data_IF_334276410290
#
_entry.id   IF_334276410290
#
_cell.length_a   1.000
_cell.length_b   1.000
_cell.length_c   1.000
_cell.angle_alpha   90.00
_cell.angle_beta   90.00
_cell.angle_gamma   90.00
#
_symmetry.space_group_name_H-M   'P 1'
#
loop_
_entity.id
_entity.type
_entity.pdbx_description
1 polymer ?
#
# COMPACT_ATOMS: atom_id res chain seq x y z
N UNK A 1 5.43 -10.35 19.65
CA UNK A 1 4.94 -9.69 20.66
C UNK A 1 5.01 -7.72 20.72
N UNK A 2 3.74 -7.78 21.48
CA UNK A 2 3.45 -6.43 21.36
C UNK A 2 4.32 -5.35 21.08
N UNK A 3 5.15 -4.29 20.97
CA UNK A 3 6.09 -3.42 21.03
C UNK A 3 5.73 -2.04 20.90
N UNK A 4 5.95 -1.61 22.48
CA UNK A 4 5.33 0.01 22.20
C UNK A 4 6.56 0.86 21.79
N UNK A 5 5.67 1.42 20.61
CA UNK A 5 6.71 2.55 20.31
C UNK A 5 6.62 3.77 20.67
N UNK A 6 5.99 4.23 21.89
CA UNK A 6 6.09 5.43 22.80
C UNK A 6 7.55 5.83 23.10
N UNK A 7 8.20 4.83 23.84
CA UNK A 7 8.88 4.96 24.59
C UNK A 7 10.58 3.95 23.74
N UNK A 8 11.65 5.03 24.01
CA UNK A 8 13.25 4.62 23.09
C UNK A 8 13.27 5.40 22.34
N UNK A 9 14.71 5.07 21.34
CA UNK A 9 14.69 6.47 20.32
C UNK A 9 14.19 6.34 19.19
N UNK A 10 13.74 7.15 18.59
CA UNK A 10 12.86 7.21 17.58
C UNK A 10 13.34 6.68 16.41
N UNK A 11 14.35 6.82 15.88
CA UNK A 11 14.94 6.25 14.77
C UNK A 11 15.57 4.95 14.89
N UNK A 12 15.92 4.72 15.81
CA UNK A 12 16.68 3.09 16.12
C UNK A 12 14.99 2.30 16.36
N UNK A 13 13.59 2.85 16.58
CA UNK A 13 12.40 2.20 16.92
C UNK A 13 11.96 1.95 15.54
N UNK A 14 11.77 3.23 14.51
CA UNK A 14 11.22 3.27 13.23
C UNK A 14 12.39 2.39 12.33
N UNK A 15 13.29 2.71 12.50
CA UNK A 15 14.26 1.54 11.41
C UNK A 15 14.15 0.10 11.54
N UNK A 16 14.08 -0.89 13.35
CA UNK A 16 13.95 -1.73 13.38
C UNK A 16 11.84 -1.87 12.70
N UNK A 17 11.38 -1.28 13.28
CA UNK A 17 9.85 -1.45 12.32
C UNK A 17 9.86 -1.35 11.18
N UNK A 18 10.41 -0.88 10.40
CA UNK A 18 10.84 -0.28 8.95
C UNK A 18 11.28 -2.06 8.09
N UNK A 19 12.30 -2.34 8.43
CA UNK A 19 12.77 -3.55 8.29
C UNK A 19 12.65 -4.75 7.94
N UNK A 20 11.53 -5.32 8.85
CA UNK A 20 10.48 -6.42 8.43
C UNK A 20 9.29 -6.01 7.56
N UNK A 21 8.78 -4.81 7.32
CA UNK A 21 7.90 -4.30 6.50
C UNK A 21 8.67 -4.37 5.16
N UNK A 22 10.24 -3.62 5.00
CA UNK A 22 10.33 -3.82 3.37
C UNK A 22 10.92 -5.00 2.88
N UNK A 23 11.08 -5.84 4.02
CA UNK A 23 11.84 -7.74 3.76
C UNK A 23 10.24 -7.92 3.39
N UNK A 24 9.13 -7.68 3.74
CA UNK A 24 7.71 -8.26 3.38
C UNK A 24 7.33 -7.53 1.86
N UNK A 25 7.22 -6.70 1.80
CA UNK A 25 6.93 -5.64 0.71
C UNK A 25 7.52 -6.47 -0.40
N UNK A 26 9.24 -6.58 -0.55
CA UNK A 26 10.14 -7.31 -1.33
C UNK A 26 9.79 -8.78 -1.72
N UNK A 27 9.11 -9.13 -1.22
CA UNK A 27 8.55 -10.91 -0.87
C UNK A 27 7.89 -10.34 -1.70
N UNK A 28 6.90 -9.74 -1.93
CA UNK A 28 5.75 -9.55 -2.50
C UNK A 28 5.91 -9.57 -3.83
N UNK A 29 6.87 -8.74 -4.19
CA UNK A 29 7.37 -8.42 -5.68
C UNK A 29 8.16 -9.67 -6.26
N UNK A 30 8.56 -10.80 -5.69
CA UNK A 30 9.31 -11.50 -5.85
C UNK A 30 8.02 -12.66 -5.82
N UNK A 31 7.39 -12.93 -5.25
CA UNK A 31 6.50 -13.60 -5.63
C UNK A 31 5.02 -13.19 -6.62
N UNK A 32 4.68 -11.81 -6.61
CA UNK A 32 3.90 -11.72 -8.20
C UNK A 32 4.99 -12.21 -9.24
N UNK A 33 6.23 -11.87 -9.02
CA UNK A 33 6.84 -12.26 -10.50
C UNK A 33 6.82 -13.65 -10.48
N UNK A 34 7.10 -14.47 -9.24
CA UNK A 34 7.48 -16.17 -9.73
C UNK A 34 5.73 -16.60 -10.05
N UNK A 35 4.67 -16.15 -9.76
CA UNK A 35 3.21 -16.65 -9.98
C UNK A 35 3.41 -16.10 -11.72
N UNK A 36 3.69 -15.09 -12.04
CA UNK A 36 3.72 -14.62 -13.84
C UNK A 36 4.53 -15.49 -14.30
N UNK A 37 5.61 -15.88 -13.94
CA UNK A 37 6.50 -16.76 -14.46
C UNK A 37 6.02 -18.16 -14.70
N UNK A 38 5.37 -19.01 -13.69
CA UNK A 38 4.38 -20.27 -13.42
C UNK A 38 3.79 -19.95 -14.66
N UNK A 39 2.48 -18.94 -14.42
CA UNK A 39 1.62 -19.09 -15.63
C UNK A 39 2.07 -18.61 -16.88
N UNK A 40 2.97 -17.61 -17.37
CA UNK A 40 3.55 -17.69 -18.62
C UNK A 40 4.08 -18.86 -19.36
N UNK A 41 5.13 -20.02 -18.17
CA UNK A 41 5.63 -20.85 -18.36
C UNK A 41 4.90 -22.39 -18.77
N UNK A 42 3.81 -22.29 -17.85
CA UNK A 42 3.38 -23.68 -17.71
C UNK A 42 1.44 -23.67 -18.63
N UNK A 43 1.46 -22.45 -18.51
CA UNK A 43 -0.41 -22.34 -19.31
C UNK A 43 -0.25 -22.05 -20.68
N UNK A 44 0.96 -20.68 -20.47
CA UNK A 44 1.18 -19.94 -22.37
C UNK A 44 0.96 -18.74 -22.33
N UNK A 45 1.24 -18.10 -23.40
CA UNK A 45 1.65 -16.85 -23.59
C UNK A 45 -0.33 -15.97 -23.77
N UNK A 46 -1.32 -16.86 -23.94
CA UNK A 46 -2.67 -16.18 -24.09
C UNK A 46 -3.51 -16.25 -22.38
N UNK A 47 -2.75 -16.73 -21.75
CA UNK A 47 -3.01 -16.78 -20.38
C UNK A 47 -2.05 -15.75 -19.18
N UNK A 48 -0.90 -15.88 -19.74
CA UNK A 48 -0.13 -14.33 -19.59
C UNK A 48 -0.75 -13.04 -19.52
N UNK A 49 -0.95 -12.58 -21.32
CA UNK A 49 -1.72 -12.14 -21.41
C UNK A 49 -3.19 -11.47 -20.53
N UNK A 50 -3.81 -12.68 -20.79
CA UNK A 50 -4.99 -12.46 -19.57
C UNK A 50 -5.00 -12.13 -18.24
N UNK A 51 -4.13 -13.13 -17.91
CA UNK A 51 -4.00 -12.19 -16.19
C UNK A 51 -2.87 -11.08 -16.28
N UNK A 52 -2.25 -10.04 -17.51
CA UNK A 52 -1.48 -9.41 -17.38
C UNK A 52 -2.65 -8.15 -17.58
N UNK A 53 -3.76 -8.72 -18.39
CA UNK A 53 -5.51 -7.66 -18.62
C UNK A 53 -5.68 -7.09 -17.51
N UNK A 54 -5.70 -8.16 -16.12
CA UNK A 54 -6.77 -7.99 -15.13
C UNK A 54 -5.46 -6.97 -13.78
N UNK A 55 -4.58 -6.59 -14.29
CA UNK A 55 -3.35 -6.15 -13.40
C UNK A 55 -3.88 -4.89 -12.90
N UNK A 56 -4.23 -3.72 -13.44
CA UNK A 56 -4.64 -2.30 -12.92
C UNK A 56 -6.06 -2.48 -12.57
N UNK A 57 -7.23 -3.57 -12.67
CA UNK A 57 -8.24 -3.71 -12.28
C UNK A 57 -8.32 -4.09 -10.55
N UNK A 58 -7.16 -5.40 -11.12
CA UNK A 58 -6.97 -6.12 -9.89
C UNK A 58 -6.29 -5.07 -8.57
N UNK A 59 -5.36 -4.06 -9.19
CA UNK A 59 -4.88 -3.09 -8.26
C UNK A 59 -5.77 -2.09 -7.46
N UNK A 60 -6.55 -2.18 -8.78
CA UNK A 60 -7.68 -0.42 -8.32
C UNK A 60 -8.41 -1.29 -6.82
N UNK A 61 -8.93 -2.46 -7.06
CA UNK A 61 -9.97 -3.02 -6.11
C UNK A 61 -9.01 -3.79 -4.77
N UNK A 62 -7.87 -4.32 -5.01
CA UNK A 62 -7.29 -4.88 -3.65
C UNK A 62 -6.68 -3.48 -3.09
N UNK A 63 -5.85 -2.88 -4.22
CA UNK A 63 -5.60 -1.81 -3.01
C UNK A 63 -6.85 -0.55 -2.22
N UNK A 64 -7.68 -0.74 -2.64
CA UNK A 64 -8.96 0.04 -1.89
C UNK A 64 -8.76 -1.02 -0.75
N UNK A 65 -9.17 -2.49 -1.07
CA UNK A 65 -9.40 -3.36 0.07
C UNK A 65 -7.92 -3.00 0.94
N UNK A 66 -6.84 -3.11 0.99
CA UNK A 66 -5.44 -2.95 1.56
C UNK A 66 -5.41 -1.77 2.74
N UNK A 67 -5.84 -0.69 1.52
CA UNK A 67 -6.37 0.80 1.58
C UNK A 67 -7.27 1.16 3.24
N UNK A 68 -8.37 0.58 3.01
CA UNK A 68 -9.00 -0.18 4.36
C UNK A 68 -8.31 -0.41 5.45
N UNK A 69 -8.25 -1.64 5.01
CA UNK A 69 -7.86 -1.95 6.58
C UNK A 69 -6.86 -1.20 7.37
N UNK A 70 -5.33 -0.87 6.31
CA UNK A 70 -4.32 -0.09 6.89
C UNK A 70 -4.99 1.16 8.23
N UNK A 71 -5.89 1.83 7.15
CA UNK A 71 -7.33 3.09 7.76
C UNK A 71 -7.80 2.93 9.08
N UNK A 72 -8.37 1.11 9.40
CA UNK A 72 -8.92 0.76 10.66
C UNK A 72 -7.98 0.84 11.53
N UNK A 73 -7.12 0.43 11.22
CA UNK A 73 -5.62 0.26 11.93
C UNK A 73 -5.24 1.36 12.85
N UNK A 74 -5.56 2.57 12.23
CA UNK A 74 -5.14 3.78 12.71
C UNK A 74 -5.78 4.10 13.94
N UNK A 75 -6.90 3.72 13.89
CA UNK A 75 -7.39 3.96 15.54
C UNK A 75 -7.24 3.04 16.88
N UNK A 76 -6.81 2.18 16.01
CA UNK A 76 -6.70 0.51 17.10
C UNK A 76 -5.41 1.21 17.51
N UNK A 77 -4.23 1.71 16.79
CA UNK A 77 -3.02 1.89 17.11
C UNK A 77 -3.30 3.27 17.78
N UNK A 78 -3.71 4.25 17.97
CA UNK A 78 -4.26 5.19 19.26
C UNK A 78 -4.76 4.58 20.00
N UNK A 79 -5.57 4.17 20.23
CA UNK A 79 -5.83 3.32 21.22
C UNK A 79 -5.34 2.65 22.23
N UNK A 80 -4.63 1.85 21.23
CA UNK A 80 -2.64 0.97 21.87
C UNK A 80 -2.08 1.96 22.71
N UNK A 81 -1.27 2.75 22.08
CA UNK A 81 -0.71 4.25 22.65
C UNK A 81 -1.62 4.91 23.44
N UNK A 82 -2.82 5.12 24.05
CA UNK A 82 -3.61 5.25 24.93
C UNK A 82 -3.51 4.43 26.03
N UNK A 83 -3.27 2.95 26.21
CA UNK A 83 -3.46 2.28 26.93
C UNK A 83 -5.04 2.24 27.35
N UNK A 84 -5.62 2.34 25.97
CA UNK A 84 -7.26 2.46 26.37
C UNK A 84 -7.61 0.51 25.86
N UNK A 85 -7.28 -0.38 26.61
CA UNK A 85 -7.51 -1.74 25.87
C UNK A 85 -8.72 -1.79 25.80
N UNK A 86 -9.61 -1.92 26.65
CA UNK A 86 -10.79 -1.75 26.15
C UNK A 86 -11.82 -1.04 25.35
N UNK A 87 -11.84 0.40 25.04
CA UNK A 87 -11.72 0.52 23.42
C UNK A 87 -11.39 0.68 22.37
N UNK A 88 -9.46 -0.37 22.36
CA UNK A 88 -9.07 -0.72 21.57
C UNK A 88 -9.95 -2.43 20.71
N UNK A 89 -10.23 -3.33 21.95
CA UNK A 89 -11.16 -4.62 21.36
C UNK A 89 -12.44 -4.17 20.95
N UNK A 90 -13.04 -2.93 21.17
CA UNK A 90 -14.34 -2.58 20.38
C UNK A 90 -13.86 -1.88 19.40
N UNK A 91 -13.03 -1.37 18.76
CA UNK A 91 -12.67 -1.10 17.51
C UNK A 91 -12.41 -1.91 16.85
N UNK A 92 -11.71 -3.09 17.54
CA UNK A 92 -11.01 -4.60 16.73
C UNK A 92 -12.62 -5.06 16.64
N UNK A 93 -13.09 -5.27 17.14
CA UNK A 93 -14.62 -6.20 16.57
C UNK A 93 -15.10 -5.29 15.61
N UNK A 94 -15.73 -4.12 16.22
CA UNK A 94 -16.20 -3.22 14.94
C UNK A 94 -15.87 -3.18 13.44
N UNK A 95 -14.16 -2.73 13.34
CA UNK A 95 -13.64 -3.18 12.28
C UNK A 95 -13.43 -4.58 11.76
N UNK A 96 -14.20 -5.83 12.25
CA UNK A 96 -14.14 -7.26 12.21
C UNK A 96 -15.53 -6.91 11.11
N UNK A 97 -16.58 -6.56 11.90
CA UNK A 97 -17.79 -6.43 11.23
C UNK A 97 -18.28 -5.14 10.35
N UNK A 98 -16.99 -4.29 10.22
CA UNK A 98 -16.98 -3.49 9.16
C UNK A 98 -16.47 -4.65 7.81
N UNK A 99 -15.21 -5.53 7.70
CA UNK A 99 -14.44 -6.02 6.97
C UNK A 99 -15.39 -7.15 6.54
N UNK A 100 -16.32 -7.63 7.39
CA UNK A 100 -17.12 -8.51 6.35
C UNK A 100 -18.05 -8.05 5.77
N UNK A 101 -18.61 -6.80 6.48
CA UNK A 101 -19.92 -5.98 5.51
C UNK A 101 -19.14 -5.55 4.24
N UNK A 102 -18.04 -4.59 4.18
CA UNK A 102 -17.18 -4.40 2.88
C UNK A 102 -16.90 -5.66 2.03
N UNK A 103 -16.43 -6.61 2.63
CA UNK A 103 -16.10 -8.22 2.46
C UNK A 103 -16.96 -8.74 1.03
N UNK A 104 -18.36 -8.67 2.04
CA UNK A 104 -19.53 -9.35 1.25
C UNK A 104 -20.14 -8.21 0.11
N UNK A 105 -19.78 -6.71 -0.16
CA UNK A 105 -20.33 -5.99 -1.11
C UNK A 105 -19.39 -5.84 -2.00
N UNK A 106 -18.41 -5.71 -1.70
CA UNK A 106 -17.14 -5.97 -3.21
C UNK A 106 -17.47 -7.21 -3.76
N UNK A 107 -17.24 -8.08 -2.95
CA UNK A 107 -17.09 -9.56 -3.62
C UNK A 107 -18.84 -9.80 -4.54
N UNK A 108 -19.76 -9.58 -4.08
CA UNK A 108 -21.03 -9.24 -4.90
C UNK A 108 -20.64 -9.16 -6.10
N UNK A 109 -20.64 -7.46 -5.38
CA UNK A 109 -20.39 -6.38 -6.71
C UNK A 109 -19.31 -6.62 -7.63
N UNK A 110 -18.57 -6.73 -7.56
CA UNK A 110 -17.15 -7.16 -8.52
C UNK A 110 -17.73 -8.44 -9.56
N UNK A 111 -17.50 -9.32 -8.51
CA UNK A 111 -18.41 -10.64 -9.52
C UNK A 111 -18.66 -10.15 -10.59
N UNK A 112 -19.98 -9.54 -9.73
CA UNK A 112 -21.06 -9.29 -10.69
C UNK A 112 -20.85 -8.63 -11.80
N UNK A 113 -20.08 -7.69 -11.78
CA UNK A 113 -19.50 -6.46 -12.87
C UNK A 113 -18.17 -7.34 -13.37
N UNK A 114 -17.66 -8.78 -13.58
CA UNK A 114 -16.85 -8.99 -13.65
C UNK A 114 -16.42 -9.06 -15.98
N UNK A 115 -17.25 -9.32 -15.81
CA UNK A 115 -17.47 -9.59 -17.76
C UNK A 115 -17.62 -7.95 -18.16
N UNK A 116 -18.48 -7.07 -17.74
CA UNK A 116 -18.89 -5.94 -17.88
C UNK A 116 -17.45 -4.63 -17.73
N UNK A 117 -16.62 -5.35 -16.71
CA UNK A 117 -15.25 -4.47 -16.42
C UNK A 117 -14.28 -4.99 -17.66
N UNK A 118 -14.15 -5.83 -17.68
CA UNK A 118 -12.96 -6.28 -18.76
C UNK A 118 -13.96 -5.95 -20.29
N UNK A 119 -14.90 -5.68 -21.08
CA UNK A 119 -15.35 -5.61 -21.78
C UNK A 119 -15.24 -4.31 -22.01
N UNK A 120 -15.15 -3.53 -20.81
CA UNK A 120 -14.76 -1.81 -20.92
C UNK A 120 -13.70 -1.22 -20.83
N UNK A 121 -13.06 -2.36 -20.45
CA UNK A 121 -11.15 -2.27 -20.59
C UNK A 121 -10.83 -2.52 -21.95
N UNK A 122 -11.91 -2.97 -22.92
CA UNK A 122 -11.46 -3.11 -24.21
C UNK A 122 -10.53 -4.52 -24.47
N UNK A 123 -10.88 -5.42 -23.45
CA UNK A 123 -9.67 -6.53 -23.39
C UNK A 123 -10.00 -7.35 -24.53
N UNK A 124 -9.25 -8.01 -25.45
CA UNK A 124 -9.02 -8.74 -26.43
C UNK A 124 -9.80 -9.97 -26.53
N UNK A 125 -10.77 -10.19 -27.38
CA UNK A 125 -11.97 -11.33 -27.73
C UNK A 125 -11.43 -12.34 -27.40
N UNK A 126 -9.80 -12.76 -27.92
CA UNK A 126 -8.96 -13.94 -27.96
C UNK A 126 -8.40 -14.32 -26.36
N UNK A 127 -8.70 -13.51 -25.06
CA UNK A 127 -8.17 -13.56 -23.93
C UNK A 127 -9.19 -12.78 -22.75
N UNK A 128 -10.09 -12.59 -23.18
CA UNK A 128 -11.43 -11.77 -22.31
C UNK A 128 -12.03 -13.01 -21.51
N UNK A 129 -12.12 -14.21 -22.05
CA UNK A 129 -12.99 -15.25 -21.42
C UNK A 129 -12.14 -16.07 -20.17
N UNK A 130 -10.50 -15.74 -20.21
CA UNK A 130 -9.44 -16.38 -19.36
C UNK A 130 -9.59 -15.43 -18.12
N UNK A 131 -9.29 -13.64 -18.88
CA UNK A 131 -8.83 -13.08 -18.20
C UNK A 131 -10.34 -12.74 -17.21
N UNK A 132 -11.51 -12.34 -17.52
CA UNK A 132 -12.96 -12.55 -16.61
C UNK A 132 -12.87 -13.89 -15.78
N UNK A 133 -12.33 -14.73 -15.94
CA UNK A 133 -11.86 -16.29 -15.20
C UNK A 133 -11.39 -15.94 -13.87
N UNK A 134 -10.15 -15.42 -14.57
CA UNK A 134 -9.08 -15.03 -13.19
C UNK A 134 -9.37 -14.27 -12.54
N UNK A 135 -9.88 -13.18 -13.08
CA UNK A 135 -10.19 -12.25 -11.95
C UNK A 135 -11.61 -11.56 -10.76
N UNK A 136 -12.52 -12.69 -11.89
CA UNK A 136 -13.82 -13.32 -10.77
C UNK A 136 -13.60 -13.92 -9.75
N UNK A 137 -12.49 -14.81 -9.83
CA UNK A 137 -11.92 -15.90 -9.15
C UNK A 137 -11.46 -15.02 -7.75
N UNK A 138 -10.37 -13.76 -7.68
CA UNK A 138 -9.60 -13.11 -7.62
C UNK A 138 -10.55 -12.30 -6.80
N UNK A 139 -11.56 -12.01 -7.30
CA UNK A 139 -12.34 -10.96 -6.77
C UNK A 139 -13.32 -12.40 -5.30
N UNK A 140 -13.28 -13.52 -5.89
CA UNK A 140 -14.49 -14.06 -5.20
C UNK A 140 -13.24 -14.54 -3.50
N UNK A 141 -12.61 -14.13 -3.98
CA UNK A 141 -11.49 -14.13 -2.70
C UNK A 141 -11.42 -12.86 -2.24
N UNK A 142 -12.04 -11.99 -2.06
CA UNK A 142 -11.87 -10.71 -1.37
C UNK A 142 -12.01 -10.79 -0.09
N UNK A 143 -12.86 -11.40 0.57
CA UNK A 143 -13.24 -11.60 1.91
C UNK A 143 -11.70 -12.29 2.61
N UNK A 144 -11.19 -13.12 2.08
CA UNK A 144 -10.02 -13.62 2.52
C UNK A 144 -8.43 -12.80 2.59
N UNK A 145 -9.05 -11.75 1.14
CA UNK A 145 -7.75 -10.60 1.40
C UNK A 145 -8.05 -9.94 2.18
N UNK A 146 -9.14 -9.30 3.20
CA UNK A 146 -9.41 -8.21 3.73
C UNK A 146 -8.93 -9.49 5.38
N UNK A 147 -9.55 -10.59 5.41
CA UNK A 147 -9.00 -11.53 6.73
C UNK A 147 -7.77 -10.52 7.19
N UNK A 148 -6.56 -11.66 5.94
CA UNK A 148 -5.44 -11.52 6.30
C UNK A 148 -4.60 -10.25 6.17
N UNK A 149 -5.48 -8.85 5.53
CA UNK A 149 -4.72 -8.18 5.64
C UNK A 149 -5.33 -7.15 6.92
N UNK A 150 -6.40 -7.54 7.43
CA UNK A 150 -6.88 -6.70 9.03
C UNK A 150 -5.73 -7.63 9.76
N UNK A 151 -5.99 -8.58 9.82
CA UNK A 151 -5.51 -9.14 11.01
C UNK A 151 -3.69 -9.08 10.90
N UNK A 152 -3.18 -8.90 9.87
CA UNK A 152 -1.73 -8.36 9.57
C UNK A 152 -1.28 -6.58 10.28
N UNK A 153 -2.52 -5.99 9.84
CA UNK A 153 -2.83 -4.43 9.89
C UNK A 153 -3.08 -4.31 11.55
N UNK A 154 -3.78 -4.98 12.13
CA UNK A 154 -3.85 -5.14 14.03
C UNK A 154 -2.81 -5.58 14.51
N UNK A 155 -1.31 -6.82 14.36
CA UNK A 155 -0.52 -7.05 14.20
C UNK A 155 0.50 -5.40 14.40
N UNK A 156 0.65 -4.77 12.91
CA UNK A 156 1.08 -3.53 12.93
C UNK A 156 0.79 -2.65 13.69
N UNK A 157 -0.39 -2.23 14.14
CA UNK A 157 -0.66 -1.62 14.92
C UNK A 157 -0.57 -1.93 16.63
N UNK A 158 0.03 -2.88 16.97
CA UNK A 158 0.08 -3.14 18.25
C UNK A 158 1.48 -3.34 18.29
N UNK A 159 2.25 -2.96 16.99
CA UNK A 159 3.79 -2.88 16.91
C UNK A 159 4.75 -3.79 16.85
N UNK A 160 3.89 -5.36 16.39
CA UNK A 160 4.66 -6.46 15.65
C UNK A 160 4.60 -6.19 14.38
N UNK A 161 5.81 -5.89 13.59
CA UNK A 161 5.71 -5.67 12.24
C UNK A 161 6.93 -7.16 11.55
N UNK A 162 7.39 -8.04 12.56
CA UNK A 162 7.72 -9.35 12.10
C UNK A 162 6.76 -10.37 12.21
N UNK A 163 5.76 -10.83 12.79
CA UNK A 163 4.98 -12.05 12.60
C UNK A 163 4.23 -11.98 11.07
N UNK A 164 3.96 -10.54 10.76
CA UNK A 164 3.19 -10.55 9.06
C UNK A 164 3.98 -10.97 8.34
N UNK A 165 5.31 -10.36 8.52
CA UNK A 165 6.28 -11.00 7.47
C UNK A 165 6.23 -12.76 7.24
N UNK A 166 6.08 -12.90 8.89
CA UNK A 166 6.16 -14.71 8.49
C UNK A 166 5.40 -15.38 7.82
N UNK A 167 3.79 -14.90 8.01
CA UNK A 167 2.51 -15.38 7.31
C UNK A 167 2.57 -14.92 5.90
N UNK A 168 3.28 -13.59 5.31
CA UNK A 168 3.45 -13.36 3.60
C UNK A 168 4.65 -14.49 3.34
N UNK A 169 5.47 -14.77 3.84
CA UNK A 169 6.63 -15.87 3.21
C UNK A 169 5.81 -17.13 3.37
N UNK A 170 4.87 -17.18 4.10
CA UNK A 170 3.92 -18.66 4.12
C UNK A 170 3.24 -18.59 3.18
N UNK A 171 2.18 -18.18 3.07
CA UNK A 171 1.36 -17.88 2.08
C UNK A 171 2.23 -17.64 0.70
N UNK A 172 2.94 -17.11 0.59
CA UNK A 172 3.89 -17.26 -0.90
C UNK A 172 3.91 -18.45 -1.23
N UNK A 173 4.81 -18.93 -0.20
CA UNK A 173 5.64 -20.62 -0.13
C UNK A 173 4.12 -21.41 -0.83
N UNK A 174 3.04 -21.83 -0.09
CA UNK A 174 1.75 -22.36 -0.13
C UNK A 174 1.09 -21.55 -1.39
N UNK A 175 1.40 -20.50 -1.78
CA UNK A 175 0.75 -20.38 -3.25
C UNK A 175 1.70 -20.63 -4.58
N UNK A 176 3.02 -20.86 -4.17
CA UNK A 176 4.12 -21.36 -5.16
C UNK A 176 3.80 -22.70 -5.51
N UNK A 177 3.35 -23.45 -4.31
CA UNK A 177 3.03 -25.05 -4.69
C UNK A 177 1.74 -25.50 -4.60
N UNK A 178 0.67 -24.26 -4.70
CA UNK A 178 -0.58 -24.94 -5.46
C UNK A 178 -0.86 -24.41 -6.67
N UNK A 179 0.03 -23.02 -7.31
CA UNK A 179 0.22 -23.05 -8.68
C UNK A 179 0.62 -24.07 -9.18
N UNK A 180 1.92 -25.14 -8.49
CA UNK A 180 2.39 -25.57 -9.60
C UNK A 180 1.39 -27.10 -9.69
N UNK A 181 0.68 -27.48 -8.13
CA UNK A 181 0.37 -28.48 -8.55
C UNK A 181 -1.38 -28.32 -9.25
N UNK A 182 -2.40 -27.10 -9.18
CA UNK A 182 -3.10 -27.11 -9.86
C UNK A 182 -3.17 -26.56 -11.61
N UNK A 183 -2.32 -26.20 -11.29
CA UNK A 183 -1.75 -25.90 -12.94
C UNK A 183 -1.38 -27.03 -13.47
N UNK A 184 -0.38 -27.81 -13.46
CA UNK A 184 0.61 -28.87 -13.83
C UNK A 184 0.12 -30.08 -13.75
N UNK A 185 -0.50 -30.64 -12.18
CA UNK A 185 -1.15 -31.94 -11.95
C UNK A 185 -2.68 -31.96 -12.19
N UNK A 186 -3.60 -30.89 -12.45
CA UNK A 186 -4.68 -31.03 -12.62
C UNK A 186 -5.45 -30.09 -13.76
N UNK A 187 -4.55 -29.35 -14.08
CA UNK A 187 -4.59 -28.64 -15.93
C UNK A 187 -5.45 -27.97 -15.64
N UNK A 188 -5.76 -26.81 -14.54
CA UNK A 188 -6.80 -26.05 -14.61
C UNK A 188 -6.28 -24.73 -15.03
N UNK A 189 -5.18 -24.59 -15.51
CA UNK A 189 -4.95 -23.20 -16.65
C UNK A 189 -4.53 -22.06 -15.68
N UNK A 190 -5.72 -20.64 -16.04
CA UNK A 190 -5.31 -19.58 -15.26
C UNK A 190 -6.24 -19.43 -14.29
N UNK A 191 -7.43 -20.62 -14.15
CA UNK A 191 -8.20 -20.49 -12.85
C UNK A 191 -7.71 -21.16 -11.91
N UNK A 192 -6.67 -22.55 -11.98
CA UNK A 192 -5.94 -23.00 -11.30
C UNK A 192 -4.92 -21.53 -10.04
N UNK A 193 -4.22 -20.64 -11.08
CA UNK A 193 -3.71 -19.56 -10.52
C UNK A 193 -4.07 -18.36 -9.55
N UNK A 194 -5.60 -18.54 -9.93
CA UNK A 194 -6.47 -17.73 -9.13
C UNK A 194 -6.90 -18.51 -7.82
N UNK A 195 -7.39 -19.43 -8.09
CA UNK A 195 -8.02 -20.66 -6.93
C UNK A 195 -6.75 -21.03 -6.13
N UNK A 196 -5.02 -20.69 -6.41
CA UNK A 196 -4.04 -20.79 -5.35
C UNK A 196 -4.03 -19.99 -4.88
N UNK A 197 -3.89 -18.36 -5.63
CA UNK A 197 -4.26 -17.11 -4.89
C UNK A 197 -4.93 -17.29 -3.31
N UNK A 198 -6.29 -17.32 -3.76
CA UNK A 198 -7.60 -17.71 -3.00
C UNK A 198 -7.05 -17.95 -1.40
N UNK A 199 -6.88 -19.79 -2.04
CA UNK A 199 -6.70 -20.65 -1.26
C UNK A 199 -5.24 -20.56 -0.17
N UNK A 200 -4.77 -19.45 -0.94
CA UNK A 200 -3.05 -19.52 0.02
C UNK A 200 -3.71 -18.33 1.12
N UNK A 201 -4.21 -17.08 0.37
CA UNK A 201 -4.52 -16.10 1.34
C UNK A 201 -5.52 -16.35 2.67
N UNK A 202 -6.70 -17.67 2.28
CA UNK A 202 -7.27 -18.33 3.18
C UNK A 202 -6.46 -18.81 4.05
N UNK A 203 -5.83 -19.80 3.99
CA UNK A 203 -4.86 -20.78 4.82
C UNK A 203 -4.40 -19.52 5.83
N UNK A 204 -3.50 -18.74 5.62
CA UNK A 204 -2.65 -17.36 5.64
C UNK A 204 -3.67 -16.54 6.44
N UNK A 205 -4.87 -16.07 6.23
CA UNK A 205 -5.68 -15.75 6.65
C UNK A 205 -6.23 -16.42 7.88
N UNK A 206 -6.57 -17.84 8.16
CA UNK A 206 -7.01 -18.39 8.96
C UNK A 206 -6.16 -18.83 10.15
N UNK A 207 -4.40 -19.28 9.28
CA UNK A 207 -3.33 -19.14 10.30
C UNK A 207 -3.19 -18.35 11.28
N UNK A 208 -3.28 -16.85 10.62
CA UNK A 208 -2.21 -15.35 11.28
C UNK A 208 -3.67 -15.12 11.93
N UNK A 209 -5.36 -15.26 11.84
CA UNK A 209 -6.41 -15.33 13.14
C UNK A 209 -5.67 -15.83 14.43
N UNK A 210 -5.82 -17.08 14.03
CA UNK A 210 -5.74 -17.91 14.89
C UNK A 210 -4.33 -17.79 15.94
N UNK A 211 -3.60 -17.66 15.27
CA UNK A 211 -1.95 -16.75 16.05
C UNK A 211 -2.15 -15.58 16.79
N UNK A 212 -2.99 -14.80 16.48
CA UNK A 212 -3.27 -13.34 17.00
C UNK A 212 -4.43 -13.63 18.13
N UNK A 213 -5.41 -14.56 17.90
CA UNK A 213 -6.41 -14.76 18.80
C UNK A 213 -5.28 -15.42 20.59
N UNK A 214 -4.22 -16.43 20.07
CA UNK A 214 -3.53 -16.75 21.39
C UNK A 214 -2.81 -16.22 21.82
N UNK A 215 -2.23 -15.30 20.83
CA UNK A 215 -0.45 -14.72 21.47
C UNK A 215 -0.98 -13.15 22.29
N UNK A 216 -1.93 -12.61 21.27
CA UNK A 216 -2.19 -11.32 21.76
C UNK A 216 -3.58 -11.28 22.81
N UNK A 217 -2.92 -11.72 24.60
CA UNK A 217 -3.75 -11.86 25.51
C UNK A 217 -4.56 -10.05 25.15
N UNK A 218 -4.51 -8.87 24.99
CA UNK A 218 -4.99 -7.90 24.91
C UNK A 218 -6.22 -8.02 23.96
N UNK A 219 -6.53 -8.51 23.00
CA UNK A 219 -7.48 -8.79 21.97
C UNK A 219 -8.74 -10.05 22.84
N UNK A 220 -8.08 -10.34 23.74
CA UNK A 220 -9.43 -11.41 24.39
C UNK A 220 -10.82 -10.22 25.15
N UNK A 221 -12.01 -10.51 23.75
CA UNK A 221 -13.08 -9.51 24.01
C UNK A 221 -13.97 -9.82 25.17
N UNK A 222 -14.58 -9.30 25.51
CA UNK A 222 -16.40 -9.78 26.29
C UNK A 222 -16.85 -9.43 25.47
N UNK A 223 -18.03 -10.31 25.75
CA UNK A 223 -19.44 -9.85 24.91
C UNK A 223 -20.09 -8.80 24.72
N UNK A 224 -19.79 -7.64 25.54
CA UNK A 224 -20.23 -6.35 25.58
C UNK A 224 -19.21 -5.85 24.62
N UNK A 225 -17.88 -6.00 24.59
CA UNK A 225 -17.11 -5.49 23.49
C UNK A 225 -17.05 -5.80 21.74
N UNK A 226 -17.86 -6.72 21.49
CA UNK A 226 -18.39 -7.40 20.10
C UNK A 226 -19.85 -6.34 19.74
N UNK A 227 -20.28 -6.01 20.34
CA UNK A 227 -21.08 -5.29 20.23
C UNK A 227 -21.05 -4.29 19.35
N UNK A 228 -22.05 -4.32 17.97
CA UNK A 228 -22.19 -3.22 17.58
C UNK A 228 -22.29 -1.75 17.54
N UNK A 229 -21.18 -0.85 17.20
CA UNK A 229 -21.32 0.52 17.69
C UNK A 229 -21.61 1.07 16.81
N UNK A 230 -22.33 2.55 16.31
CA UNK A 230 -22.16 3.22 15.33
C UNK A 230 -21.69 4.37 15.25
N UNK A 231 -21.43 5.00 16.26
CA UNK A 231 -20.15 5.84 16.94
C UNK A 231 -18.32 5.24 16.27
N UNK A 232 -17.94 4.02 16.51
CA UNK A 232 -16.96 3.38 16.24
C UNK A 232 -16.94 2.82 15.05
N UNK A 233 -17.77 2.55 14.59
CA UNK A 233 -18.44 2.19 13.01
C UNK A 233 -17.80 3.63 12.05
N UNK A 234 -18.43 4.66 12.45
CA UNK A 234 -18.27 5.96 11.59
C UNK A 234 -16.86 6.07 12.17
N UNK A 235 -16.18 6.24 13.29
CA UNK A 235 -14.81 6.33 13.46
C UNK A 235 -13.65 5.59 12.43
N UNK A 236 -13.96 4.46 12.58
CA UNK A 236 -13.40 3.55 12.06
C UNK A 236 -13.70 3.53 10.15
N UNK A 237 -14.72 3.88 9.59
CA UNK A 237 -15.23 4.44 8.00
C UNK A 237 -14.30 5.22 7.62
N UNK A 238 -14.59 6.97 8.67
CA UNK A 238 -13.59 7.98 8.48
C UNK A 238 -12.44 7.58 8.05
N UNK A 239 -11.58 6.76 8.87
CA UNK A 239 -10.00 6.52 8.10
C UNK A 239 -9.51 5.87 7.09
N UNK A 240 -10.88 4.30 7.29
CA UNK A 240 -10.74 3.22 6.23
C UNK A 240 -11.07 4.02 4.75
N UNK A 241 -12.00 4.62 4.91
CA UNK A 241 -12.49 4.96 2.93
C UNK A 241 -11.91 5.74 2.82
N UNK A 242 -11.25 6.79 3.00
CA UNK A 242 -10.25 7.57 1.95
C UNK A 242 -8.88 7.63 2.30
N UNK A 243 -8.49 6.09 3.26
CA UNK A 243 -7.41 5.40 2.42
C UNK A 243 -7.47 4.53 1.15
N UNK A 244 -8.11 3.49 1.40
CA UNK A 244 -8.97 2.96 0.28
C UNK A 244 -8.94 3.97 -0.94
N UNK A 245 -9.63 4.94 -0.83
CA UNK A 245 -10.24 5.99 -1.80
C UNK A 245 -8.51 6.63 -2.55
N UNK A 246 -8.03 6.82 -1.65
CA UNK A 246 -6.78 7.13 -1.87
C UNK A 246 -5.57 6.41 -3.13
N UNK A 247 -5.66 4.76 -3.02
CA UNK A 247 -5.40 3.66 -3.68
C UNK A 247 -5.94 3.82 -5.09
N UNK A 248 -6.89 3.80 -5.17
CA UNK A 248 -7.53 4.13 -6.71
C UNK A 248 -7.38 5.33 -6.95
N UNK A 249 -7.15 6.37 -6.08
CA UNK A 249 -7.13 7.64 -6.86
C UNK A 249 -5.60 7.64 -7.21
N UNK A 250 -4.71 7.09 -6.82
CA UNK A 250 -3.29 7.03 -7.51
C UNK A 250 -3.45 6.55 -8.76
N UNK A 251 -4.28 5.16 -8.86
CA UNK A 251 -4.43 4.55 -9.67
C UNK A 251 -4.96 4.98 -11.18
N UNK A 252 -6.07 5.73 -11.09
CA UNK A 252 -6.45 6.20 -11.73
C UNK A 252 -5.25 7.73 -12.67
N UNK A 253 -4.53 7.52 -11.29
CA UNK A 253 -3.47 8.78 -12.17
C UNK A 253 -2.36 8.33 -12.90
N UNK A 254 -2.34 7.15 -12.90
CA UNK A 254 -1.60 5.71 -13.50
C UNK A 254 -1.40 5.71 -14.85
N UNK A 255 -3.18 5.33 -14.93
CA UNK A 255 -3.84 4.82 -15.94
C UNK A 255 -4.09 5.89 -17.11
N UNK A 256 -4.25 7.42 -16.55
CA UNK A 256 -4.15 8.33 -17.31
C UNK A 256 -2.68 8.46 -18.02
N UNK A 257 -1.40 8.82 -17.29
CA UNK A 257 -0.31 8.72 -17.50
C UNK A 257 0.27 7.50 -18.80
N UNK A 258 -0.42 6.09 -18.31
CA UNK A 258 0.03 5.23 -19.64
C UNK A 258 -0.92 5.49 -20.55
N UNK A 259 -1.86 6.08 -20.49
CA UNK A 259 -2.89 6.10 -21.59
C UNK A 259 -1.87 7.43 -22.88
N UNK A 260 -1.67 8.59 -21.66
CA UNK A 260 -0.30 9.41 -22.86
C UNK A 260 0.57 9.02 -22.75
N UNK A 261 1.42 7.88 -22.22
CA UNK A 261 3.14 7.43 -22.82
C UNK A 261 2.39 6.56 -24.00
N UNK A 262 1.19 5.85 -23.51
CA UNK A 262 1.20 5.00 -25.32
C UNK A 262 1.16 5.24 -26.86
N UNK A 263 0.53 7.01 -26.33
CA UNK A 263 1.06 7.95 -27.51
C UNK A 263 2.20 8.30 -28.36
N UNK A 264 3.59 8.03 -27.69
CA UNK A 264 4.59 8.47 -27.76
C UNK A 264 5.19 6.85 -28.62
N UNK A 265 4.84 5.78 -28.60
CA UNK A 265 5.00 4.48 -29.92
C UNK A 265 5.67 3.75 -28.50
N UNK A 266 6.13 2.50 -29.18
CA UNK A 266 6.29 1.19 -28.61
C UNK A 266 7.39 1.42 -27.66
N UNK A 267 8.47 1.65 -28.37
CA UNK A 267 10.05 1.68 -27.73
C UNK A 267 9.97 2.87 -26.40
N UNK A 268 8.76 3.96 -26.26
CA UNK A 268 8.98 4.72 -24.83
C UNK A 268 8.26 3.85 -24.44
N UNK A 269 7.33 2.87 -24.72
CA UNK A 269 6.45 2.33 -23.56
C UNK A 269 7.26 1.30 -23.11
N UNK A 270 8.00 0.65 -24.01
CA UNK A 270 8.81 -0.67 -22.80
C UNK A 270 10.06 -0.15 -21.99
N UNK A 271 10.85 1.34 -22.73
CA UNK A 271 11.62 2.19 -21.88
C UNK A 271 10.98 2.21 -20.33
N UNK A 272 10.06 3.06 -20.71
CA UNK A 272 9.16 3.57 -19.26
C UNK A 272 8.69 2.02 -18.11
N UNK A 273 8.30 0.94 -18.99
CA UNK A 273 7.54 0.02 -18.18
C UNK A 273 9.07 -1.14 -17.92
N UNK A 274 10.18 -1.24 -17.97
CA UNK A 274 11.49 -1.72 -17.35
C UNK A 274 11.81 -0.51 -16.15
N UNK A 275 12.14 0.89 -16.54
CA UNK A 275 12.31 1.59 -15.95
C UNK A 275 11.81 1.44 -14.50
N UNK A 276 10.44 1.84 -14.91
CA UNK A 276 9.12 1.49 -13.46
C UNK A 276 9.32 0.15 -13.13
N UNK A 277 9.66 -0.94 -13.15
CA UNK A 277 9.61 -2.31 -12.52
C UNK A 277 10.48 -1.99 -11.08
N UNK A 278 11.41 -1.52 -11.91
CA UNK A 278 13.02 -0.84 -10.85
C UNK A 278 12.41 0.06 -9.88
N UNK A 279 11.64 0.71 -10.17
CA UNK A 279 11.70 2.30 -9.78
C UNK A 279 10.13 1.50 -8.17
N UNK A 280 9.73 0.80 -8.93
CA UNK A 280 8.52 0.49 -7.13
C UNK A 280 9.33 -0.94 -6.73
N UNK A 281 9.96 -1.52 -7.19
CA UNK A 281 11.40 -2.65 -5.96
C UNK A 281 11.85 -1.44 -4.94
N UNK A 282 12.66 -0.45 -5.75
CA UNK A 282 13.21 0.96 -4.68
C UNK A 282 11.88 1.64 -3.88
N UNK A 283 11.39 1.67 -4.69
CA UNK A 283 10.41 2.72 -4.05
C UNK A 283 9.70 1.61 -2.33
N UNK A 284 9.71 0.16 -2.23
CA UNK A 284 9.12 -0.43 -1.30
C UNK A 284 9.68 0.30 -0.15
N UNK A 285 11.10 0.26 -0.11
CA UNK A 285 11.45 1.06 1.30
C UNK A 285 10.93 2.06 2.03
N UNK A 286 10.50 3.24 0.73
CA UNK A 286 10.05 4.47 1.49
C UNK A 286 8.64 4.41 1.42
N UNK A 287 8.14 3.40 1.00
CA UNK A 287 6.29 2.96 1.60
C UNK A 287 7.01 1.77 3.17
N UNK A 288 7.56 1.35 3.31
CA UNK A 288 8.17 0.74 4.45
C UNK A 288 7.59 1.78 5.72
N UNK A 289 8.83 2.92 5.09
CA UNK A 289 9.55 4.16 6.14
C UNK A 289 7.92 4.82 6.72
N UNK A 290 6.84 4.85 5.80
CA UNK A 290 5.73 5.41 5.32
C UNK A 290 4.78 4.58 6.79
N UNK A 291 4.65 3.16 6.29
CA UNK A 291 3.95 2.45 7.11
C UNK A 291 4.20 2.09 8.52
N UNK A 292 5.74 2.20 9.17
CA UNK A 292 6.17 2.43 9.97
C UNK A 292 5.63 3.94 10.79
N UNK A 293 5.37 5.00 10.26
CA UNK A 293 5.36 6.26 10.58
C UNK A 293 3.89 6.47 10.85
N UNK A 294 2.82 5.65 9.79
CA UNK A 294 1.51 5.62 10.68
C UNK A 294 1.31 4.99 11.77
N UNK A 295 2.04 3.73 12.06
CA UNK A 295 1.59 3.10 13.56
C UNK A 295 2.04 3.97 14.46
N UNK A 296 3.73 4.52 14.13
CA UNK A 296 4.25 5.36 15.12
C UNK A 296 4.05 6.29 15.60
N UNK A 297 3.20 7.18 14.67
CA UNK A 297 2.47 8.29 14.82
C UNK A 297 1.00 8.01 15.66
N UNK A 298 0.36 7.21 15.57
CA UNK A 298 -0.86 6.32 15.85
C UNK A 298 -0.35 6.26 17.45
N UNK A 299 0.11 5.47 17.43
CA UNK A 299 0.65 5.47 18.90
C UNK A 299 1.58 6.37 19.87
N UNK A 300 1.82 7.07 19.48
CA UNK A 300 2.00 8.65 20.40
C UNK A 300 0.88 9.98 20.12
N UNK A 301 0.50 9.73 19.50
CA UNK A 301 -0.85 10.41 19.31
C UNK A 301 -1.89 9.98 20.39
N UNK A 302 -1.97 8.60 20.87
CA UNK A 302 -2.46 7.97 22.00
C UNK A 302 -2.39 8.37 23.27
N UNK A 303 -0.67 8.16 23.20
CA UNK A 303 0.25 8.54 24.30
C UNK A 303 0.06 10.37 24.50
N UNK A 304 -0.34 11.35 23.93
CA UNK A 304 -0.18 12.29 24.16
C UNK A 304 1.51 13.31 23.62
N UNK A 305 2.01 12.21 23.17
CA UNK A 305 3.47 12.54 23.00
C UNK A 305 3.65 13.23 21.23
N UNK A 306 3.52 14.50 20.96
CA UNK A 306 3.24 14.79 19.96
C UNK A 306 5.03 15.36 19.58
N UNK A 307 5.70 15.79 20.44
CA UNK A 307 7.17 15.63 20.83
C UNK A 307 7.90 14.67 19.84
N UNK A 308 7.68 13.31 20.02
CA UNK A 308 8.08 12.27 19.59
C UNK A 308 7.46 11.82 18.32
N UNK A 309 6.46 12.17 17.79
CA UNK A 309 5.43 12.56 16.80
C UNK A 309 6.76 13.05 15.69
N UNK A 310 7.16 14.45 16.11
CA UNK A 310 8.06 15.92 15.63
C UNK A 310 9.62 14.58 15.44
N UNK A 311 9.98 14.21 15.89
CA UNK A 311 11.03 13.52 16.01
C UNK A 311 11.81 12.31 15.65
N UNK A 312 10.11 11.21 14.99
CA UNK A 312 10.03 10.48 14.37
C UNK A 312 9.86 10.87 12.68
N UNK A 313 9.25 11.90 12.49
CA UNK A 313 9.16 12.29 11.11
C UNK A 313 10.65 13.13 10.76
N UNK A 314 11.74 13.30 12.24
CA UNK A 314 13.17 13.96 11.64
C UNK A 314 13.97 13.00 11.21
N UNK A 315 13.69 11.90 12.45
CA UNK A 315 14.63 10.34 11.70
C UNK A 315 13.95 9.59 11.01
N UNK A 316 12.80 9.85 10.27
CA UNK A 316 12.20 9.18 8.66
C UNK A 316 12.97 10.01 8.07
N UNK A 317 13.28 11.33 8.04
CA UNK A 317 13.51 12.11 7.06
C UNK A 317 15.31 11.79 6.61
N UNK A 318 15.84 11.82 7.95
CA UNK A 318 17.33 11.07 7.77
C UNK A 318 17.50 9.93 7.12
N UNK A 319 16.81 9.01 7.37
CA UNK A 319 16.59 7.23 6.92
C UNK A 319 15.99 7.72 5.49
N UNK A 320 14.95 8.62 5.53
CA UNK A 320 14.91 8.93 3.31
C UNK A 320 15.94 8.86 3.00
N UNK A 321 16.71 10.09 3.10
CA UNK A 321 17.68 11.02 2.62
C UNK A 321 18.94 10.41 2.24
N UNK A 322 19.18 9.35 3.21
CA UNK A 322 20.30 8.54 3.54
C UNK A 322 19.99 6.90 2.30
N UNK A 323 18.70 7.02 2.28
CA UNK A 323 17.95 5.72 1.34
C UNK A 323 18.17 6.36 -0.18
N UNK A 324 18.00 7.19 -0.18
CA UNK A 324 17.56 7.91 -1.80
C UNK A 324 19.27 8.46 -2.30
N UNK A 325 20.13 8.58 -1.45
CA UNK A 325 21.28 8.80 -1.89
C UNK A 325 21.97 7.16 -2.25
N UNK A 326 21.62 6.36 -1.98
CA UNK A 326 22.29 5.17 -1.68
C UNK A 326 21.82 4.36 -2.70
N UNK A 327 20.31 4.60 -3.40
CA UNK A 327 19.34 4.49 -3.95
C UNK A 327 19.83 4.93 -5.65
N UNK A 328 20.38 6.15 -5.89
CA UNK A 328 20.45 6.94 -6.85
C UNK A 328 21.90 7.02 -7.19
N UNK A 329 22.76 6.60 -6.40
CA UNK A 329 24.13 5.80 -6.67
C UNK A 329 24.10 4.28 -7.24
N UNK A 330 23.10 3.34 -6.36
CA UNK A 330 23.03 2.35 -7.23
C UNK A 330 22.74 2.39 -8.38
N UNK A 331 21.24 2.96 -8.52
CA UNK A 331 21.02 3.04 -10.27
C UNK A 331 21.90 3.92 -11.05
N UNK A 332 22.62 5.04 -10.78
CA UNK A 332 23.45 5.75 -11.59
C UNK A 332 24.74 4.64 -11.89
N UNK A 333 25.25 3.76 -11.26
CA UNK A 333 26.39 3.16 -11.67
C UNK A 333 26.08 1.68 -11.99
N UNK A 334 24.73 1.39 -11.42
CA UNK A 334 24.55 -0.63 -11.81
C UNK A 334 23.41 -0.06 -12.98
N UNK A 335 23.02 0.72 -13.60
CA UNK A 335 22.09 1.00 -14.57
C UNK A 335 21.56 0.00 -15.40
N UNK A 336 23.08 -0.13 -16.92
CA UNK A 336 22.94 -1.05 -17.29
C UNK A 336 22.78 -2.35 -16.83
N UNK A 337 23.18 -2.94 -15.67
CA UNK A 337 23.16 -4.49 -15.35
C UNK A 337 21.64 -4.18 -14.50
N UNK A 338 21.01 -3.85 -14.33
CA UNK A 338 19.69 -3.37 -13.51
C UNK A 338 18.16 -3.44 -14.96
N UNK A 339 18.41 -2.92 -15.36
CA UNK A 339 17.89 -2.62 -17.58
C UNK A 339 17.93 -3.96 -17.53
N UNK A 340 19.29 -4.65 -17.78
CA UNK A 340 19.58 -6.10 -18.21
C UNK A 340 19.00 -7.11 -18.07
N UNK A 341 18.56 -6.71 -16.63
CA UNK A 341 17.20 -7.72 -16.66
C UNK A 341 16.03 -8.19 -17.07
N UNK A 342 15.34 -6.99 -17.51
CA UNK A 342 14.35 -6.51 -18.57
C UNK A 342 14.73 -6.52 -19.95
N UNK A 343 15.68 -5.92 -20.42
CA UNK A 343 15.47 -5.33 -21.66
C UNK A 343 17.33 -5.75 -22.60
N UNK A 344 16.98 -6.02 -22.93
CA UNK A 344 18.59 -7.11 -23.62
C UNK A 344 19.21 -5.59 -24.36
N UNK A 345 20.37 -5.32 -23.59
CA UNK A 345 21.38 -4.06 -23.23
C UNK A 345 22.14 -4.07 -24.84
N UNK A 346 22.50 -5.39 -25.50
CA UNK A 346 22.93 -5.21 -26.63
C UNK A 346 22.13 -4.79 -28.06
N UNK A 347 21.23 -5.33 -28.03
CA UNK A 347 20.09 -4.97 -29.58
C UNK A 347 19.15 -3.88 -29.28
N UNK A 348 19.21 -3.64 -27.98
CA UNK A 348 17.86 -2.49 -27.71
C UNK A 348 18.62 -1.35 -27.14
N UNK A 349 19.73 -1.07 -27.76
CA UNK A 349 20.61 0.69 -26.92
C UNK A 349 19.56 1.95 -26.87
N UNK A 350 19.06 1.88 -27.86
CA UNK A 350 18.08 3.28 -27.74
C UNK A 350 17.10 3.26 -26.58
N UNK A 351 16.21 2.04 -26.34
CA UNK A 351 15.30 1.68 -25.02
C UNK A 351 15.74 1.64 -24.15
N UNK A 352 17.16 1.13 -24.00
CA UNK A 352 18.13 1.26 -22.57
C UNK A 352 18.59 2.74 -22.41
N UNK A 353 18.92 3.65 -23.00
CA UNK A 353 19.01 5.01 -22.93
C UNK A 353 18.21 5.80 -22.51
N UNK A 354 16.88 5.00 -23.13
CA UNK A 354 15.44 5.92 -22.56
C UNK A 354 15.28 5.56 -21.56
N UNK A 355 15.26 4.29 -21.00
CA UNK A 355 15.48 4.05 -19.71
C UNK A 355 16.39 4.51 -18.33
N UNK A 356 17.58 4.57 -18.97
CA UNK A 356 18.20 5.39 -17.92
C UNK A 356 18.15 6.45 -17.58
N UNK A 357 17.55 7.22 -18.91
CA UNK A 357 17.43 9.23 -18.38
C UNK A 357 15.96 8.81 -17.47
N UNK A 358 15.08 7.73 -18.26
CA UNK A 358 13.85 7.83 -17.05
C UNK A 358 13.89 8.09 -15.78
N UNK A 359 14.76 7.03 -15.49
CA UNK A 359 15.46 6.17 -13.76
C UNK A 359 16.43 7.41 -13.26
N UNK A 360 17.40 8.08 -13.91
CA UNK A 360 18.21 8.97 -13.95
C UNK A 360 17.01 10.40 -13.24
N UNK A 361 16.08 10.56 -13.92
CA UNK A 361 15.00 11.77 -13.13
C UNK A 361 14.10 11.62 -12.34
N UNK A 362 13.81 10.22 -12.17
CA UNK A 362 13.06 9.92 -10.91
C UNK A 362 13.62 9.60 -9.50
N UNK A 363 14.87 9.15 -9.88
CA UNK A 363 16.15 8.63 -8.48
C UNK A 363 16.55 9.95 -8.36
N UNK A 364 16.43 11.30 -8.70
CA UNK A 364 17.04 12.50 -8.56
C UNK A 364 16.20 13.34 -8.10
N UNK A 365 14.61 12.50 -7.59
CA UNK A 365 13.28 13.33 -6.92
C UNK A 365 12.91 12.22 -5.35
N UNK A 366 13.29 10.90 -5.43
CA UNK A 366 13.39 9.98 -4.79
C UNK A 366 13.42 10.86 -3.39
N UNK A 367 13.60 12.00 -2.82
CA UNK A 367 13.68 12.73 -1.84
C UNK A 367 12.94 13.74 -1.43
N UNK A 368 12.28 14.30 -2.19
CA UNK A 368 11.09 14.31 -2.55
C UNK A 368 9.63 13.49 -2.45
N UNK A 369 9.82 12.28 -3.07
CA UNK A 369 9.06 11.16 -2.63
C UNK A 369 9.29 10.74 -1.00
N UNK A 370 9.98 10.96 -1.21
CA UNK A 370 9.91 10.20 0.78
C UNK A 370 9.65 11.04 1.95
N UNK A 371 9.88 12.30 1.52
CA UNK A 371 8.86 13.33 2.23
C UNK A 371 7.62 13.17 2.15
N UNK A 372 7.06 13.87 0.76
CA UNK A 372 5.72 12.99 0.67
C UNK A 372 5.05 11.63 1.79
N UNK A 373 5.98 10.61 1.22
CA UNK A 373 5.12 9.58 1.83
C UNK A 373 5.64 9.89 3.55
N UNK A 374 6.41 10.30 4.15
CA UNK A 374 6.90 10.47 5.36
C UNK A 374 5.37 11.62 5.81
N UNK A 375 5.20 12.24 5.46
CA UNK A 375 3.94 13.66 5.63
C UNK A 375 2.34 12.53 5.75
N UNK A 376 2.64 12.42 4.50
CA UNK A 376 1.21 11.45 4.39
C UNK A 376 0.71 10.20 5.50
N UNK A 377 1.88 9.48 5.50
CA UNK A 377 1.46 9.02 6.29
C UNK A 377 1.50 8.84 7.92
N UNK A 378 2.21 10.25 7.80
CA UNK A 378 2.14 10.54 9.69
C UNK A 378 1.16 11.23 9.62
N UNK A 379 0.53 11.59 8.78
CA UNK A 379 -1.08 12.74 9.10
C UNK A 379 -2.10 11.50 9.42
N UNK A 380 -2.11 10.63 8.06
CA UNK A 380 -2.98 9.37 8.65
C UNK A 380 -2.97 8.54 9.73
N UNK A 381 -1.45 8.64 10.04
CA UNK A 381 -1.66 8.49 11.56
C UNK A 381 -2.05 9.14 13.13
N UNK A 382 -2.05 10.29 12.78
CA UNK A 382 -2.49 11.39 13.57
C UNK A 382 -4.18 11.46 13.08
N UNK A 383 -4.98 10.89 12.74
CA UNK A 383 -6.60 10.49 12.55
C UNK A 383 -6.89 11.44 10.94
N UNK A 384 -6.29 12.23 10.19
CA UNK A 384 -6.49 12.74 9.07
C UNK A 384 -6.56 12.54 7.70
N UNK A 385 -6.90 11.03 7.44
CA UNK A 385 -7.04 10.17 6.56
C UNK A 385 -7.36 10.97 4.96
N UNK A 386 -8.67 11.61 5.19
CA UNK A 386 -9.10 12.55 4.37
C UNK A 386 -8.31 13.82 3.93
N UNK A 387 -7.57 14.65 4.58
CA UNK A 387 -6.30 15.30 4.39
C UNK A 387 -5.53 15.00 3.48
N UNK A 388 -4.97 13.98 3.79
CA UNK A 388 -3.85 13.10 3.20
C UNK A 388 -4.08 12.26 1.86
N UNK A 389 -5.36 11.81 1.77
CA UNK A 389 -6.33 11.34 0.47
C UNK A 389 -5.90 12.77 -0.28
N UNK A 390 -6.08 13.96 0.05
CA UNK A 390 -6.16 15.02 -1.13
C UNK A 390 -5.10 15.52 -1.47
N UNK A 391 -4.06 15.00 -0.99
CA UNK A 391 -2.41 14.68 -1.59
C UNK A 391 -2.43 14.00 -3.11
N UNK A 392 -3.33 12.92 -2.90
CA UNK A 392 -3.12 11.53 -4.13
C UNK A 392 -4.02 12.28 -5.36
N UNK A 393 -5.21 13.22 -4.97
CA UNK A 393 -5.79 13.90 -5.89
C UNK A 393 -4.87 14.95 -6.62
N UNK A 394 -4.00 15.62 -5.36
CA UNK A 394 -3.20 16.75 -6.23
C UNK A 394 -1.89 16.30 -7.03
N UNK A 395 -1.44 14.74 -6.55
CA UNK A 395 -0.56 13.97 -8.32
C UNK A 395 -1.44 13.17 -9.08
N UNK A 396 -3.02 13.18 -8.70
CA UNK A 396 -3.52 13.01 -9.60
C UNK A 396 -3.77 14.20 -10.76
N UNK A 397 -3.94 15.16 -10.53
CA UNK A 397 -4.16 16.66 -11.15
C UNK A 397 -2.94 17.06 -11.72
N UNK A 398 -1.63 16.49 -11.31
CA UNK A 398 -0.77 16.76 -11.81
C UNK A 398 -0.20 16.37 -12.95
N UNK A 399 -0.51 15.00 -12.38
CA UNK A 399 -0.03 13.78 -13.81
C UNK A 399 -0.91 13.98 -15.04
N UNK A 400 -2.26 14.96 -14.43
CA UNK A 400 -3.18 14.97 -15.73
C UNK A 400 -2.59 15.92 -16.41
N UNK A 401 -2.01 17.15 -15.77
CA UNK A 401 -1.81 18.22 -16.33
C UNK A 401 -0.92 18.10 -17.11
N UNK A 402 0.36 16.93 -16.77
CA UNK A 402 1.56 16.58 -17.36
C UNK A 402 1.12 16.00 -18.53
N UNK A 403 0.25 14.92 -18.58
CA UNK A 403 -0.39 13.99 -19.44
C UNK A 403 -0.95 14.66 -20.65
N UNK A 404 -1.67 15.63 -20.42
CA UNK A 404 -2.63 16.53 -21.64
C UNK A 404 -1.51 17.65 -22.38
N UNK A 405 -0.95 18.45 -21.21
CA UNK A 405 -0.06 19.30 -21.74
C UNK A 405 1.40 19.72 -21.76
N UNK A 406 1.84 18.86 -21.00
CA UNK A 406 3.61 18.51 -21.31
C UNK A 406 4.36 17.46 -21.95
N UNK A 407 3.46 16.38 -21.83
CA UNK A 407 3.85 14.84 -23.00
C UNK A 407 3.58 15.98 -24.48
N UNK A 408 2.26 16.39 -24.92
CA UNK A 408 2.34 16.80 -26.06
C UNK A 408 3.50 17.76 -26.61
N UNK A 409 3.94 18.25 -25.68
CA UNK A 409 5.33 19.89 -26.45
C UNK A 409 6.51 19.27 -26.22
N UNK A 410 6.77 18.37 -24.75
CA UNK A 410 8.16 17.94 -24.93
C UNK A 410 8.52 16.23 -25.15
N UNK A 411 7.16 15.77 -25.49
CA UNK A 411 7.55 14.29 -25.84
C UNK A 411 7.51 13.65 -25.14
N UNK A 412 8.67 12.46 -24.94
CA UNK A 412 9.23 11.96 -23.74
C UNK A 412 9.99 12.53 -22.56
N UNK A 413 10.77 13.77 -22.62
CA UNK A 413 11.31 14.23 -21.48
C UNK A 413 9.83 14.76 -20.70
N UNK A 414 8.68 15.18 -21.29
CA UNK A 414 6.95 15.04 -20.44
C UNK A 414 7.09 14.24 -19.36
N UNK A 415 7.15 13.09 -20.26
CA UNK A 415 6.95 11.53 -19.39
C UNK A 415 7.90 11.80 -18.29
N UNK A 416 9.45 11.46 -18.74
CA UNK A 416 10.53 11.40 -17.09
C UNK A 416 9.71 12.23 -16.23
N UNK A 417 9.22 13.53 -16.49
CA UNK A 417 9.11 14.64 -15.48
C UNK A 417 7.79 14.10 -14.80
N UNK A 418 7.49 12.75 -15.18
CA UNK A 418 5.71 12.77 -14.35
C UNK A 418 5.53 12.43 -12.95
N UNK A 419 6.27 11.51 -12.79
CA UNK A 419 6.50 11.43 -11.50
C UNK A 419 7.23 12.73 -10.37
N UNK A 420 8.54 13.06 -10.74
CA UNK A 420 8.57 14.31 -10.31
C UNK A 420 8.02 15.54 -9.84
N UNK A 421 7.22 16.10 -11.29
CA UNK A 421 6.35 17.11 -10.24
C UNK A 421 4.80 16.61 -9.98
N UNK A 422 4.62 15.50 -9.69
CA UNK A 422 3.60 14.72 -9.11
C UNK A 422 4.12 15.03 -7.53
N UNK A 423 5.27 14.72 -7.17
CA UNK A 423 5.76 14.47 -6.12
C UNK A 423 5.78 15.89 -5.35
N UNK A 424 6.80 16.60 -6.06
CA UNK A 424 6.58 17.77 -6.05
C UNK A 424 5.02 18.55 -5.31
N UNK A 425 4.20 18.53 -6.31
CA UNK A 425 3.31 18.85 -5.91
C UNK A 425 2.56 18.53 -4.63
N UNK A 426 2.34 17.21 -4.85
CA UNK A 426 1.64 16.42 -3.41
C UNK A 426 2.83 17.24 -2.26
N UNK A 427 4.08 17.56 -2.19
CA UNK A 427 4.54 18.22 -1.04
C UNK A 427 4.01 19.40 -0.98
N UNK A 428 4.39 20.28 -2.14
CA UNK A 428 3.52 21.39 -1.52
C UNK A 428 1.90 21.27 -0.74
N UNK A 429 1.41 20.48 -0.87
CA UNK A 429 0.07 20.21 0.03
C UNK A 429 -0.11 19.76 0.98
N UNK A 430 0.72 18.60 1.33
CA UNK A 430 1.13 18.07 2.39
C UNK A 430 2.30 18.59 3.46
N UNK A 431 3.23 19.25 3.09
CA UNK A 431 3.92 20.54 3.87
C UNK A 431 2.92 21.22 4.94
N UNK A 432 2.39 21.82 4.39
CA UNK A 432 1.25 23.01 5.17
C UNK A 432 0.23 22.40 5.86
N UNK A 433 -0.06 21.29 5.54
CA UNK A 433 -0.80 20.14 6.19
C UNK A 433 -0.62 19.68 7.24
N UNK A 434 0.64 19.29 7.26
CA UNK A 434 1.42 18.28 8.25
C UNK A 434 1.89 19.42 9.64
N UNK A 435 1.85 20.75 8.88
CA UNK A 435 2.03 21.77 10.08
C UNK A 435 0.66 22.26 10.90
N UNK A 436 -0.44 22.54 9.97
CA UNK A 436 -1.54 22.71 10.51
C UNK A 436 -1.77 21.62 11.73
N UNK A 437 -1.82 20.20 10.79
CA UNK A 437 -2.38 18.80 12.03
C UNK A 437 -2.15 18.83 13.10
N UNK A 438 -0.57 19.39 13.26
CA UNK A 438 0.66 19.03 14.64
C UNK A 438 -0.18 19.89 14.77
N UNK A 439 -0.25 21.12 14.96
CA UNK A 439 -0.24 22.69 15.23
C UNK A 439 -2.12 22.54 15.99
N UNK A 440 -2.80 21.72 15.21
CA UNK A 440 -4.40 21.77 15.56
C UNK A 440 -4.17 20.87 16.64
N UNK A 441 -3.77 19.80 16.66
CA UNK A 441 -3.44 18.88 17.71
C UNK A 441 -3.08 19.22 19.05
N UNK A 442 -1.97 19.66 18.92
CA UNK A 442 -1.61 20.50 20.03
C UNK A 442 -2.04 21.54 20.67
N UNK A 443 -2.57 22.42 19.96
CA UNK A 443 -4.11 23.21 20.97
C UNK A 443 -4.87 22.46 21.60
N UNK A 444 -5.39 21.84 20.91
CA UNK A 444 -6.53 20.43 21.39
C UNK A 444 -6.18 20.24 22.71
N UNK A 445 -4.54 19.53 22.90
CA UNK A 445 -3.84 18.61 24.04
C UNK A 445 -3.46 19.42 25.12
N UNK A 446 -3.40 21.00 24.81
CA UNK A 446 -3.31 22.07 25.45
C UNK A 446 -4.77 22.51 26.53
N UNK A 447 -5.83 22.63 25.57
CA UNK A 447 -6.94 23.06 26.07
C UNK A 447 -7.64 21.72 26.98
N UNK A 448 -7.05 20.65 26.61
CA UNK A 448 -7.64 19.38 27.04
C UNK A 448 -6.64 19.68 28.88
N UNK A 449 -5.95 19.99 28.88
CA UNK A 449 -5.01 19.86 30.10
C UNK A 449 -5.74 21.02 31.07
N UNK A 450 -5.74 22.17 30.44
CA UNK A 450 -6.44 23.24 30.87
C UNK A 450 -7.67 23.21 31.51
N UNK A 451 -8.46 22.53 30.82
CA UNK A 451 -9.60 22.28 31.18
C UNK A 451 -9.73 21.10 32.52
N UNK A 452 -9.12 20.47 32.47
CA UNK A 452 -8.60 19.18 33.68
C UNK A 452 -8.53 20.07 34.88
N UNK A 453 -7.41 20.97 34.32
CA UNK A 453 -6.72 21.96 35.58
C UNK A 453 -7.63 22.45 36.04
N UNK A 454 -8.57 23.50 35.38
CA UNK A 454 -9.57 23.68 36.10
C UNK A 454 -10.79 23.40 36.73
N UNK A 455 -11.10 22.15 36.64
CA UNK A 455 -11.78 21.10 37.37
C UNK A 455 -11.59 20.64 38.59
N UNK A 456 -10.08 20.60 38.83
CA UNK A 456 -9.22 19.83 40.08
C UNK A 456 -8.60 20.99 40.82
N UNK A 457 -9.04 22.14 40.44
CA UNK A 457 -8.76 23.65 41.23
C UNK A 457 -10.16 24.32 41.87
N UNK A 458 -11.55 23.58 41.53
CA UNK A 458 -13.04 23.94 41.50
C UNK A 458 -13.62 23.01 43.03
N UNK A 459 -12.79 21.94 43.15
CA UNK A 459 -13.31 20.65 44.39
C UNK A 459 -12.29 21.26 45.33
#
# INVERSE_FOLDING_TARGET
MTKDLTSGNPFKIILLFTLPLMLGNLFQQFYSLADTIIVGRFVGVNALAAVGATGSVNYLILGFVIGMCNGFAIPIAQLFGAHDDSDLRRHVANATWLCIAWGVVLTVVTVALTRPIMELMQTPADIIDGASTYIGWIFAGIPFVFLYNMVSAIMRALGDSKTPLYFLVLTSAVNIVLDLVLIINFNMGVLGAAVATDVSQAISGVISLIYLIKKFKILHMTRDEWKYRRSTCRRLSAMGLPMGLQCTITAVGGVIMQWAVNGLGSSVVAAITAAGKTQNLLSCALESIGTAMATYAGQNLGAARLDRVRSGVKSSYIMVVAYSVLAFIALHFGDVVIIGLFLDTKTEVEIVAMARDYMFWNSLFFIPLGALIVWRYTIQGLGYSTLAMMAGVAEMVARTVIALVLIPVLGYFGAELSNPVAWVAACLFLYPAYLWTVKHLENRLLAGHLAMRHSAVGD
#
